data_IF_603917258671
#
_entry.id   IF_603917258671
#
_cell.length_a   1.000
_cell.length_b   1.000
_cell.length_c   1.000
_cell.angle_alpha   90.00
_cell.angle_beta   90.00
_cell.angle_gamma   90.00
#
_symmetry.space_group_name_H-M   'P 1'
#
loop_
_entity.id
_entity.type
_entity.pdbx_description
1 polymer ?
#
# COMPACT_ATOMS: atom_id res chain seq x y z
N UNK A 1 0.54 -3.93 19.03
CA UNK A 1 -0.85 -4.11 18.17
C UNK A 1 -0.39 -5.52 17.88
N UNK A 2 -0.99 -6.62 17.58
CA UNK A 2 -0.78 -7.39 16.76
C UNK A 2 -1.34 -7.44 15.30
N UNK A 3 -0.37 -7.80 14.08
CA UNK A 3 -0.43 -7.22 12.61
C UNK A 3 -0.98 -8.65 12.12
N UNK A 4 -2.27 -8.75 11.57
CA UNK A 4 -2.27 -10.10 11.08
C UNK A 4 -1.53 -9.96 9.48
N UNK A 5 -0.34 -11.02 9.52
CA UNK A 5 0.41 -11.11 7.89
C UNK A 5 -0.60 -11.02 6.76
N UNK A 6 -1.71 -11.21 7.03
CA UNK A 6 -2.67 -10.68 5.72
C UNK A 6 -2.46 -9.93 5.36
N UNK A 7 -2.66 -8.56 6.53
CA UNK A 7 -3.18 -7.35 6.25
C UNK A 7 -1.68 -6.80 5.37
N UNK A 8 -0.56 -6.97 5.66
CA UNK A 8 0.92 -7.08 5.13
C UNK A 8 0.56 -7.54 3.24
N UNK A 9 0.43 -8.65 2.84
CA UNK A 9 -0.18 -9.03 1.67
C UNK A 9 -1.67 -8.66 1.08
N UNK A 10 -2.36 -7.96 1.61
CA UNK A 10 -3.35 -7.60 1.21
C UNK A 10 -3.89 -6.09 0.90
N UNK A 11 -2.92 -5.44 1.87
CA UNK A 11 -2.47 -3.76 1.46
C UNK A 11 -2.44 -3.41 0.53
N UNK A 12 -1.16 -3.93 -0.15
CA UNK A 12 -0.73 -3.71 -1.83
C UNK A 12 -1.65 -3.73 -3.16
N UNK A 13 -2.68 -5.10 -2.79
CA UNK A 13 -3.46 -5.21 -3.65
C UNK A 13 -4.54 -4.23 -3.61
N UNK A 14 -4.81 -4.15 -2.48
CA UNK A 14 -6.29 -3.07 -2.05
C UNK A 14 -5.94 -1.80 -2.95
N UNK A 15 -4.53 -1.39 -2.79
CA UNK A 15 -4.08 0.04 -2.93
C UNK A 15 -4.37 0.29 -4.32
N UNK A 16 -3.49 -1.11 -4.84
CA UNK A 16 -3.51 -1.39 -6.57
C UNK A 16 -5.08 -1.07 -7.12
N UNK A 17 -5.63 -2.08 -6.57
CA UNK A 17 -7.53 -1.84 -6.87
C UNK A 17 -8.04 -0.74 -6.96
N UNK A 18 -7.70 -0.25 -5.76
CA UNK A 18 -8.35 1.80 -5.48
C UNK A 18 -7.77 2.64 -6.50
N UNK A 19 -6.23 1.89 -6.54
CA UNK A 19 -5.93 3.16 -7.78
C UNK A 19 -6.41 2.57 -9.25
N UNK A 20 -6.25 1.63 -9.55
CA UNK A 20 -7.36 1.00 -10.94
C UNK A 20 -8.92 1.96 -10.83
N UNK A 21 -9.12 1.68 -9.93
CA UNK A 21 -11.23 2.35 -9.77
C UNK A 21 -10.64 4.15 -9.93
N UNK A 22 -10.07 4.75 -9.32
CA UNK A 22 -9.51 5.71 -9.67
C UNK A 22 -9.10 6.49 -10.96
N UNK A 23 -8.13 5.74 -11.36
CA UNK A 23 -7.61 5.71 -12.91
C UNK A 23 -8.53 5.20 -14.20
N UNK A 24 -9.30 4.99 -13.68
CA UNK A 24 -10.80 4.72 -14.44
C UNK A 24 -12.13 5.78 -14.57
N UNK A 25 -12.16 6.33 -13.50
CA UNK A 25 -12.87 7.45 -13.03
C UNK A 25 -12.35 8.79 -13.52
N UNK A 26 -10.87 8.86 -13.08
CA UNK A 26 -10.01 10.01 -13.34
C UNK A 26 -8.79 9.88 -13.84
N UNK A 27 -8.53 10.85 -14.96
CA UNK A 27 -7.26 10.63 -16.08
C UNK A 27 -5.78 11.49 -14.56
N UNK A 28 -5.54 9.71 -13.99
CA UNK A 28 -4.64 10.09 -13.35
C UNK A 28 -3.20 9.28 -14.04
N UNK A 29 -2.10 10.86 -13.95
CA UNK A 29 -0.94 10.36 -14.20
C UNK A 29 -0.17 9.29 -14.16
N UNK A 30 0.42 8.02 -14.65
CA UNK A 30 0.84 7.19 -14.73
C UNK A 30 2.00 7.20 -13.52
N UNK A 31 2.83 8.50 -13.72
CA UNK A 31 3.63 8.77 -12.46
C UNK A 31 2.95 8.22 -11.19
N UNK A 32 1.98 9.00 -10.68
CA UNK A 32 1.31 8.42 -9.84
C UNK A 32 1.01 7.29 -9.08
N UNK A 33 1.31 6.33 -10.05
CA UNK A 33 1.32 4.26 -9.68
C UNK A 33 2.82 4.65 -8.49
N UNK A 34 3.87 5.30 -9.10
CA UNK A 34 4.91 5.06 -8.27
C UNK A 34 4.45 5.82 -6.56
N UNK A 35 3.90 6.79 -6.54
CA UNK A 35 3.99 7.53 -5.28
C UNK A 35 3.07 6.37 -4.28
N UNK A 36 2.13 5.67 -4.65
CA UNK A 36 1.22 4.61 -4.96
C UNK A 36 1.93 3.38 -4.10
N UNK A 37 2.55 2.89 -5.06
CA UNK A 37 3.69 2.15 -4.43
C UNK A 37 4.69 1.70 -3.27
N UNK A 38 5.15 3.54 -3.37
CA UNK A 38 6.04 3.85 -2.45
C UNK A 38 5.27 3.82 -0.88
N UNK A 39 3.85 4.90 -0.93
CA UNK A 39 3.15 5.10 -0.09
C UNK A 39 2.94 3.55 0.71
N UNK A 40 3.08 2.06 0.11
CA UNK A 40 2.29 0.91 0.55
C UNK A 40 3.65 0.61 0.99
N UNK A 41 5.04 0.26 0.48
CA UNK A 41 6.10 0.11 1.04
C UNK A 41 6.61 1.10 2.24
N UNK A 42 6.46 2.16 2.32
CA UNK A 42 6.86 2.89 3.74
C UNK A 42 5.80 2.14 4.92
N UNK A 43 4.35 1.98 4.55
CA UNK A 43 3.60 1.20 5.20
C UNK A 43 4.30 -0.08 5.99
N UNK A 44 4.27 -0.43 5.04
CA UNK A 44 5.23 -1.94 5.44
C UNK A 44 6.20 -1.91 6.07
N UNK A 45 6.99 -0.87 6.32
CA UNK A 45 8.53 -0.61 6.37
C UNK A 45 7.97 -0.24 7.92
N UNK A 46 7.19 0.51 8.37
CA UNK A 46 6.71 0.43 9.47
C UNK A 46 6.55 -0.58 10.34
N UNK A 47 5.35 -1.26 10.03
CA UNK A 47 4.97 -2.51 10.43
C UNK A 47 6.24 -3.45 11.02
N UNK A 48 7.06 -3.27 9.85
CA UNK A 48 8.42 -4.74 9.91
C UNK A 48 9.18 -3.65 11.43
N UNK A 49 9.16 -2.65 11.20
CA UNK A 49 10.36 -1.44 12.49
C UNK A 49 9.22 -2.03 13.56
N UNK A 50 8.17 -2.08 13.68
CA UNK A 50 6.86 -2.03 14.75
C UNK A 50 7.44 -3.48 15.66
N UNK A 51 7.27 -4.44 14.28
CA UNK A 51 7.25 -6.11 15.26
C UNK A 51 8.54 -6.43 15.37
N UNK A 52 9.94 -6.02 14.76
CA UNK A 52 10.88 -6.13 14.95
C UNK A 52 11.22 -5.43 16.61
N UNK A 53 10.60 -4.09 17.33
CA UNK A 53 10.62 -3.68 18.01
C UNK A 53 9.78 -4.37 19.35
N UNK A 54 9.32 -4.90 19.39
CA UNK A 54 8.25 -5.89 19.87
C UNK A 54 8.68 -6.82 20.60
#
# INVERSE_FOLDING_TARGET
>A
MEIDPKTIVWYPLFTLLIYLILSLLFDLPFWTLFLALFLVFLYILVIIIIEIKK
#
